data_IF_925420274949
#
_entry.id   IF_925420274949
#
_cell.length_a   1.000
_cell.length_b   1.000
_cell.length_c   1.000
_cell.angle_alpha   90.00
_cell.angle_beta   90.00
_cell.angle_gamma   90.00
#
_symmetry.space_group_name_H-M   'P 1'
#
loop_
_entity.id
_entity.type
_entity.pdbx_description
1 polymer ?
#
# COMPACT_ATOMS: atom_id res chain seq x y z
N UNK A 1 1.06 -16.17 22.01
CA UNK A 1 1.36 -15.90 20.57
C UNK A 1 2.98 -15.39 20.39
N UNK A 2 3.88 -16.14 19.50
CA UNK A 2 4.93 -15.12 19.48
C UNK A 2 4.57 -13.89 18.93
N UNK A 3 5.45 -12.86 19.00
CA UNK A 3 5.75 -11.25 18.43
C UNK A 3 6.41 -11.79 16.78
N UNK A 4 5.85 -10.93 16.13
CA UNK A 4 6.26 -10.84 14.94
C UNK A 4 7.85 -10.00 14.97
N UNK A 5 9.07 -10.47 14.69
CA UNK A 5 10.57 -9.47 14.88
C UNK A 5 10.32 -8.33 13.96
N UNK A 6 10.53 -7.22 14.71
CA UNK A 6 10.57 -5.81 13.78
C UNK A 6 11.64 -6.05 12.71
N UNK A 7 12.61 -6.62 12.55
CA UNK A 7 13.24 -6.89 11.28
C UNK A 7 12.58 -7.46 9.56
N UNK A 8 11.83 -8.24 10.48
CA UNK A 8 10.61 -9.47 9.63
C UNK A 8 9.73 -8.06 8.88
N UNK A 9 9.14 -7.04 9.79
CA UNK A 9 8.31 -6.23 9.28
C UNK A 9 8.71 -5.07 8.86
N UNK A 10 10.46 -4.59 8.96
CA UNK A 10 11.09 -3.87 7.88
C UNK A 10 11.32 -4.64 6.65
N UNK A 11 11.73 -5.28 6.58
CA UNK A 11 12.21 -6.01 5.37
C UNK A 11 11.46 -6.41 4.82
N UNK A 12 9.65 -6.38 5.01
CA UNK A 12 8.30 -6.42 3.82
C UNK A 12 8.03 -4.92 3.74
N UNK A 13 8.44 -4.09 4.37
CA UNK A 13 8.03 -2.78 4.38
C UNK A 13 8.92 -2.38 3.02
N UNK A 14 10.45 -2.87 3.17
CA UNK A 14 10.97 -2.24 2.27
C UNK A 14 11.11 -3.00 0.54
N UNK A 15 10.95 -4.44 0.46
CA UNK A 15 11.52 -5.14 -0.06
C UNK A 15 10.08 -5.51 -1.30
N UNK A 16 9.27 -5.70 0.02
CA UNK A 16 7.39 -5.91 -1.24
C UNK A 16 7.35 -4.41 -1.69
N UNK A 17 7.21 -4.19 -3.41
CA UNK A 17 6.88 -3.29 -3.94
C UNK A 17 5.21 -2.94 -3.84
N UNK A 18 5.00 -1.79 -3.17
CA UNK A 18 3.14 -1.02 -3.36
C UNK A 18 2.97 -0.61 -4.90
N UNK A 19 4.24 -0.03 -5.56
CA UNK A 19 3.40 0.01 -6.56
C UNK A 19 2.96 -1.21 -7.64
N UNK A 20 3.57 -2.15 -7.95
CA UNK A 20 3.42 -4.08 -7.98
C UNK A 20 2.10 -4.50 -7.19
N UNK A 21 1.50 -4.02 -6.28
CA UNK A 21 0.57 -4.15 -5.52
C UNK A 21 -0.37 -4.16 -5.60
N UNK A 22 -0.29 -2.61 -6.33
CA UNK A 22 -1.32 -1.60 -6.66
C UNK A 22 -1.70 -2.16 -8.44
N UNK A 23 -0.67 -2.42 -8.90
CA UNK A 23 -0.97 -2.28 -10.02
C UNK A 23 -1.82 -3.70 -10.07
N UNK A 24 -1.06 -4.71 -9.23
CA UNK A 24 -2.17 -6.23 -9.66
C UNK A 24 -3.27 -6.09 -8.82
N UNK A 25 -4.11 -4.99 -7.84
CA UNK A 25 -5.42 -4.71 -7.69
C UNK A 25 -6.20 -3.96 -9.16
N UNK A 26 -5.19 -3.93 -10.23
CA UNK A 26 -6.28 -3.57 -11.51
C UNK A 26 -6.02 -1.79 -11.43
N UNK A 27 -5.32 -1.21 -10.30
CA UNK A 27 -5.10 0.42 -10.37
C UNK A 27 -4.18 0.84 -11.37
N UNK A 28 -4.69 1.86 -12.47
CA UNK A 28 -3.84 2.54 -13.87
C UNK A 28 -3.07 3.41 -12.71
N UNK A 29 -1.54 3.23 -12.69
CA UNK A 29 -0.89 4.29 -12.03
C UNK A 29 -0.36 4.67 -13.23
N UNK A 30 -0.07 6.51 -13.10
CA UNK A 30 0.51 7.01 -13.92
C UNK A 30 1.83 7.96 -13.32
N UNK A 31 3.06 8.09 -13.73
CA UNK A 31 3.83 8.92 -13.13
C UNK A 31 3.94 10.40 -13.06
N UNK A 32 4.03 10.74 -12.11
CA UNK A 32 3.73 12.47 -11.79
C UNK A 32 5.29 12.86 -10.72
N UNK A 33 6.25 13.44 -11.71
CA UNK A 33 7.25 13.75 -11.10
C UNK A 33 7.84 12.23 -10.76
N UNK A 34 8.65 12.35 -9.17
CA UNK A 34 8.95 10.96 -8.42
C UNK A 34 8.13 9.64 -8.10
N UNK A 35 6.57 10.36 -8.06
CA UNK A 35 5.80 9.81 -7.14
C UNK A 35 4.68 9.38 -8.70
N UNK A 36 3.51 7.87 -7.86
CA UNK A 36 2.76 7.56 -9.09
C UNK A 36 1.06 8.36 -8.69
N UNK A 37 0.49 8.69 -9.19
CA UNK A 37 -1.21 9.23 -9.45
C UNK A 37 -1.74 7.47 -9.83
N UNK A 38 -2.86 7.33 -8.59
CA UNK A 38 -3.83 6.83 -9.85
C UNK A 38 -5.58 6.64 -8.52
N UNK A 39 -6.50 6.13 -9.04
CA UNK A 39 -7.69 6.15 -7.96
C UNK A 39 -7.59 5.65 -6.79
N UNK A 40 -8.08 6.53 -5.80
CA UNK A 40 -8.06 5.45 -4.55
C UNK A 40 -9.25 4.06 -4.58
N UNK A 41 -8.49 3.17 -4.28
CA UNK A 41 -9.73 1.67 -3.92
C UNK A 41 -10.17 1.91 -2.78
N UNK A 42 -10.10 2.98 -1.89
CA UNK A 42 -10.48 2.70 -0.69
C UNK A 42 -11.76 3.74 -0.10
N UNK A 43 -12.21 4.84 -1.55
CA UNK A 43 -13.47 5.29 -1.62
C UNK A 43 -14.13 5.60 -3.35
N UNK A 44 -15.21 6.42 -3.23
CA UNK A 44 -15.38 6.37 -4.75
C UNK A 44 -15.21 7.54 -5.52
N UNK A 45 -13.81 7.45 -6.01
CA UNK A 45 -12.96 8.06 -6.73
C UNK A 45 -13.31 8.69 -7.95
N UNK A 46 -13.27 9.78 -8.29
CA UNK A 46 -13.60 9.85 -9.65
C UNK A 46 -12.13 10.87 -10.28
N UNK A 47 -10.83 11.57 -9.29
CA UNK A 47 -9.85 12.12 -9.38
C UNK A 47 -9.04 11.16 -8.99
N UNK A 48 -7.86 11.13 -9.83
CA UNK A 48 -6.60 10.48 -9.18
C UNK A 48 -5.99 11.27 -7.98
N UNK A 49 -6.36 10.83 -6.27
CA UNK A 49 -6.27 10.80 -5.29
C UNK A 49 -5.35 10.01 -4.45
N UNK A 50 -4.70 9.00 -5.26
CA UNK A 50 -3.99 7.83 -4.83
C UNK A 50 -2.55 8.72 -5.18
N UNK A 51 -1.77 8.69 -4.10
CA UNK A 51 -0.27 8.95 -4.35
C UNK A 51 0.57 7.54 -3.93
N UNK A 52 1.44 7.19 -4.76
CA UNK A 52 2.27 6.04 -4.31
C UNK A 52 3.95 6.96 -4.22
N UNK A 53 4.68 6.61 -3.38
CA UNK A 53 6.09 7.11 -3.46
C UNK A 53 6.97 5.26 -4.04
N UNK A 54 7.78 6.11 -4.82
CA UNK A 54 8.06 4.53 -5.51
C UNK A 54 9.46 4.17 -4.30
N UNK A 55 10.01 5.19 -4.20
CA UNK A 55 11.31 5.20 -3.54
C UNK A 55 11.22 5.56 -1.58
N UNK A 56 10.14 6.20 -1.39
CA UNK A 56 9.64 5.46 0.31
C UNK A 56 9.10 4.46 0.38
N UNK A 57 8.29 3.48 -0.44
CA UNK A 57 7.45 2.37 -0.63
C UNK A 57 6.20 2.78 0.17
N UNK A 58 6.37 4.11 0.29
CA UNK A 58 4.56 4.37 1.19
C UNK A 58 3.58 4.90 -0.29
N UNK A 59 2.42 4.99 0.51
CA UNK A 59 1.22 5.64 0.05
C UNK A 59 0.43 6.57 0.82
N UNK A 60 -0.16 7.65 0.34
CA UNK A 60 -1.50 8.44 0.84
C UNK A 60 -2.43 8.78 -0.14
N UNK A 61 -3.54 8.31 0.08
CA UNK A 61 -4.89 9.43 -0.29
C UNK A 61 -5.05 10.39 -0.02
N UNK A 62 -4.87 11.64 -0.85
CA UNK A 62 -4.81 13.13 -0.57
C UNK A 62 -6.63 13.34 -0.98
N UNK A 63 -7.31 12.85 -0.83
CA UNK A 63 -8.83 12.64 -1.45
C UNK A 63 -9.35 12.45 -0.01
N UNK A 64 -10.56 12.14 -0.46
CA UNK A 64 -11.79 12.17 1.09
C UNK A 64 -11.64 10.65 2.13
N UNK A 65 -10.69 10.13 2.03
CA UNK A 65 -10.73 8.94 2.63
C UNK A 65 -9.17 9.38 3.83
N UNK A 66 -8.01 10.20 3.18
CA UNK A 66 -7.11 10.55 3.86
C UNK A 66 -6.14 9.02 4.06
N UNK A 67 -6.57 7.95 3.83
CA UNK A 67 -5.59 7.17 4.27
C UNK A 67 -4.59 6.47 3.74
N UNK A 68 -3.77 6.32 3.87
CA UNK A 68 -2.35 5.89 3.54
C UNK A 68 -1.69 4.73 4.64
N UNK A 69 -0.27 4.54 4.34
CA UNK A 69 0.82 4.09 5.08
C UNK A 69 1.70 3.04 4.04
N UNK A 70 2.27 1.73 4.77
CA UNK A 70 2.84 1.05 4.37
C UNK A 70 2.30 0.20 3.54
N UNK A 71 3.08 -0.66 2.73
CA UNK A 71 2.71 -2.01 2.04
C UNK A 71 1.59 -3.34 3.18
N UNK A 72 2.19 -3.05 4.38
CA UNK A 72 1.42 -3.56 5.24
C UNK A 72 0.07 -3.14 5.57
N UNK A 73 -0.19 -2.00 5.52
CA UNK A 73 -1.29 -1.13 5.63
C UNK A 73 -2.13 -1.35 4.42
N UNK A 74 -1.66 -1.13 3.43
CA UNK A 74 -2.13 -1.26 2.02
C UNK A 74 -2.68 -2.67 1.94
N UNK A 75 -2.45 -3.89 2.24
CA UNK A 75 -2.61 -4.94 2.45
C UNK A 75 -4.25 -5.12 3.37
N UNK A 76 -3.70 -4.81 4.61
CA UNK A 76 -4.40 -5.01 5.57
C UNK A 76 -6.29 -4.09 5.23
N UNK A 77 -6.07 -2.93 4.72
CA UNK A 77 -7.19 -2.48 4.31
C UNK A 77 -7.79 -2.57 2.63
N UNK A 78 -7.23 -3.74 1.40
CA UNK A 78 -7.42 -3.72 0.46
C UNK A 78 -7.94 -5.49 0.99
N UNK A 79 -7.51 -6.00 1.76
CA UNK A 79 -8.22 -7.42 2.21
C UNK A 79 -8.96 -7.43 3.60
N UNK A 80 -9.22 -6.67 4.06
CA UNK A 80 -9.74 -6.27 5.25
C UNK A 80 -9.30 -7.62 6.68
N UNK A 81 -8.34 -7.47 6.85
CA UNK A 81 -7.26 -8.71 7.58
C UNK A 81 -6.40 -7.80 8.22
N UNK A 82 -6.38 -8.68 9.34
CA UNK A 82 -5.44 -8.03 10.76
C UNK A 82 -3.99 -7.71 10.49
N UNK A 83 -3.31 -6.91 10.70
CA UNK A 83 -1.82 -6.83 10.54
C UNK A 83 -0.98 -8.19 10.61
N UNK A 84 -1.45 -9.18 11.71
CA UNK A 84 -0.86 -10.38 11.72
C UNK A 84 -0.98 -11.54 10.43
N UNK A 85 -2.53 -11.27 10.23
CA UNK A 85 -2.51 -11.76 8.75
C UNK A 85 -2.03 -11.19 7.36
N UNK A 86 -1.89 -9.84 7.41
CA UNK A 86 -1.33 -9.06 5.92
C UNK A 86 0.13 -9.46 6.00
N UNK A 87 0.99 -9.55 7.47
CA UNK A 87 2.13 -10.13 7.30
C UNK A 87 2.43 -11.28 7.05
N UNK A 88 1.45 -11.82 7.14
CA UNK A 88 1.76 -13.46 6.78
C UNK A 88 1.60 -13.76 5.27
N UNK A 89 0.56 -13.06 4.62
CA UNK A 89 0.40 -12.99 3.07
C UNK A 89 1.77 -12.47 2.46
N UNK A 90 2.18 -11.54 3.36
CA UNK A 90 3.32 -10.63 2.77
C UNK A 90 4.70 -11.21 2.53
N UNK A 91 4.64 -12.67 3.31
CA UNK A 91 6.07 -13.58 3.55
C UNK A 91 5.80 -14.53 2.03
N UNK A 92 4.88 -14.86 1.38
CA UNK A 92 4.51 -15.57 0.67
C UNK A 92 5.10 -15.16 -0.92
#
# INVERSE_FOLDING_TARGET
MARIPDDEIDRLKAEVSLQRLAEKRGIVLRRHGADLLGLCPFHDDHEPSLVISPAKNLWHCLGACGAGGSVIDWVMRTEGISFRHAVELLRA
#
